data_IF_074505899003
#
_entry.id   IF_074505899003
#
_cell.length_a   1.000
_cell.length_b   1.000
_cell.length_c   1.000
_cell.angle_alpha   90.00
_cell.angle_beta   90.00
_cell.angle_gamma   90.00
#
_symmetry.space_group_name_H-M   'P 1'
#
loop_
_entity.id
_entity.type
_entity.pdbx_description
1 polymer ?
#
# COMPACT_ATOMS: atom_id res chain seq x y z
N UNK A 1 4.47 0.48 -15.66
CA UNK A 1 3.27 0.03 -14.96
C UNK A 1 2.09 0.63 -14.96
N UNK A 2 0.82 0.94 -15.30
CA UNK A 2 -0.02 1.89 -15.15
C UNK A 2 -0.56 1.28 -13.40
N UNK A 3 -0.27 2.27 -12.17
CA UNK A 3 -1.28 1.66 -11.10
C UNK A 3 -2.46 2.69 -11.32
N UNK A 4 -4.03 1.82 -10.74
CA UNK A 4 -4.92 2.50 -10.74
C UNK A 4 -5.02 2.67 -9.59
N UNK A 5 -5.99 4.23 -9.86
CA UNK A 5 -6.04 4.90 -7.77
C UNK A 5 -7.33 4.23 -7.04
N UNK A 6 -8.22 3.77 -7.77
CA UNK A 6 -9.73 3.04 -7.04
C UNK A 6 -9.57 1.83 -7.52
N UNK A 7 -10.05 0.94 -6.78
CA UNK A 7 -9.67 -0.61 -6.42
C UNK A 7 -11.63 -0.54 -6.43
N UNK A 8 -11.90 -2.33 -7.19
CA UNK A 8 -13.04 -2.84 -6.91
C UNK A 8 -13.00 -3.69 -5.54
N UNK A 9 -11.88 -4.59 -5.44
CA UNK A 9 -11.73 -5.41 -4.17
C UNK A 9 -10.90 -5.25 -3.48
N UNK A 10 -10.67 -5.51 -2.01
CA UNK A 10 -9.33 -5.64 -1.71
C UNK A 10 -8.41 -6.13 -2.37
N UNK A 11 -8.70 -7.59 -2.26
CA UNK A 11 -8.12 -8.66 -3.11
C UNK A 11 -7.11 -7.74 -4.05
N UNK A 12 -7.80 -7.20 -5.08
CA UNK A 12 -7.09 -6.43 -5.98
C UNK A 12 -6.11 -5.31 -6.00
N UNK A 13 -6.55 -4.80 -4.67
CA UNK A 13 -5.54 -3.78 -4.02
C UNK A 13 -4.51 -3.93 -3.59
N UNK A 14 -4.64 -5.66 -3.01
CA UNK A 14 -3.66 -6.34 -2.15
C UNK A 14 -2.16 -6.78 -3.19
N UNK A 15 -2.73 -7.12 -4.31
CA UNK A 15 -2.09 -7.70 -5.35
C UNK A 15 -1.11 -6.18 -5.93
N UNK A 16 -2.07 -5.22 -6.13
CA UNK A 16 -0.96 -4.40 -6.68
C UNK A 16 -0.29 -4.08 -5.38
N UNK A 17 -0.65 -3.81 -4.31
CA UNK A 17 0.00 -3.14 -3.49
C UNK A 17 1.68 -4.34 -3.15
N UNK A 18 1.15 -5.38 -3.46
CA UNK A 18 1.96 -6.40 -3.49
C UNK A 18 3.71 -6.56 -4.63
N UNK A 19 2.74 -5.99 -6.33
CA UNK A 19 3.72 -5.69 -7.51
C UNK A 19 4.42 -4.40 -7.15
N UNK A 20 3.68 -3.71 -6.37
CA UNK A 20 4.98 -2.32 -6.30
C UNK A 20 5.72 -2.46 -5.23
N UNK A 21 5.61 -2.95 -4.27
CA UNK A 21 7.07 -3.20 -3.55
C UNK A 21 7.84 -4.27 -3.73
N UNK A 22 7.42 -5.26 -4.33
CA UNK A 22 8.18 -6.21 -5.07
C UNK A 22 9.29 -5.68 -6.10
N UNK A 23 8.03 -4.66 -7.45
CA UNK A 23 9.07 -3.56 -8.29
C UNK A 23 10.39 -3.00 -7.85
N UNK A 24 10.07 -2.47 -6.13
CA UNK A 24 10.98 -1.79 -5.76
C UNK A 24 12.26 -2.88 -4.99
N UNK A 25 11.95 -3.61 -4.24
CA UNK A 25 13.16 -4.64 -3.80
C UNK A 25 13.39 -4.81 -5.48
N UNK A 26 12.79 -5.29 -6.06
CA UNK A 26 14.01 -5.65 -7.71
C UNK A 26 14.36 -4.53 -8.24
N UNK A 27 15.14 -3.27 -7.67
CA UNK A 27 15.04 -1.90 -8.39
C UNK A 27 14.69 -1.65 -9.59
N UNK A 28 13.21 -2.00 -9.91
CA UNK A 28 12.89 -2.04 -10.70
C UNK A 28 12.07 -0.50 -10.94
N UNK A 29 11.67 0.21 -9.50
CA UNK A 29 10.68 1.15 -8.87
C UNK A 29 12.22 2.10 -8.09
N UNK A 30 11.75 3.20 -8.25
CA UNK A 30 12.95 4.37 -7.12
C UNK A 30 11.68 4.48 -5.64
N UNK A 31 12.77 4.74 -5.13
CA UNK A 31 12.05 4.98 -3.63
C UNK A 31 10.83 6.08 -3.49
N UNK A 32 11.25 7.27 -4.00
CA UNK A 32 10.14 8.23 -4.28
C UNK A 32 8.91 7.60 -5.02
N UNK A 33 9.01 7.10 -5.94
CA UNK A 33 8.12 6.18 -7.00
C UNK A 33 7.04 5.43 -5.84
N UNK A 34 7.51 4.65 -5.09
CA UNK A 34 6.82 3.65 -3.85
C UNK A 34 6.34 4.38 -3.03
N UNK A 35 6.77 5.42 -2.64
CA UNK A 35 6.10 6.45 -1.51
C UNK A 35 5.07 6.70 -2.08
N UNK A 36 5.38 7.37 -2.60
CA UNK A 36 3.89 7.97 -3.83
C UNK A 36 2.85 7.29 -3.95
N UNK A 37 3.38 6.18 -4.88
CA UNK A 37 2.22 5.08 -5.71
C UNK A 37 1.42 4.92 -4.07
N UNK A 38 2.10 3.97 -2.98
CA UNK A 38 1.89 2.99 -1.91
C UNK A 38 0.83 4.69 -1.51
N UNK A 39 1.04 5.68 -1.07
CA UNK A 39 0.24 6.45 -0.53
C UNK A 39 -0.71 6.80 -1.23
N UNK A 40 -0.79 7.54 -2.50
CA UNK A 40 -1.88 7.50 -3.66
C UNK A 40 -2.95 6.26 -3.48
N UNK A 41 -2.30 5.32 -3.20
CA UNK A 41 -3.64 3.72 -3.48
C UNK A 41 -4.13 3.87 -2.14
N UNK A 42 -3.59 4.48 -1.09
CA UNK A 42 -3.63 4.02 0.23
C UNK A 42 -5.15 5.48 0.62
N UNK A 43 -4.99 6.64 0.38
CA UNK A 43 -5.81 7.85 0.54
C UNK A 43 -6.89 7.33 -0.59
N UNK A 44 -6.68 7.12 -1.56
CA UNK A 44 -8.33 6.67 -2.46
C UNK A 44 -8.85 5.39 -2.27
N UNK A 45 -8.41 4.43 -1.55
CA UNK A 45 -8.98 3.28 -0.63
C UNK A 45 -8.60 2.92 0.92
N UNK A 46 -9.01 4.23 1.60
CA UNK A 46 -8.50 3.59 3.21
C UNK A 46 -9.22 3.07 3.81
N UNK A 47 -10.32 2.33 3.73
CA UNK A 47 -11.46 1.14 3.81
C UNK A 47 -11.03 -0.27 3.59
N UNK A 48 -10.33 -0.07 2.89
CA UNK A 48 -9.87 -1.52 1.85
C UNK A 48 -8.65 -1.85 2.65
N UNK A 49 -7.97 -0.94 3.19
CA UNK A 49 -6.52 -0.90 3.50
C UNK A 49 -6.48 -1.02 5.07
N UNK A 50 -7.38 -0.49 5.44
CA UNK A 50 -7.78 -0.17 6.98
C UNK A 50 -8.79 -0.91 7.72
N UNK A 51 -8.83 -0.81 8.70
CA UNK A 51 -10.55 -1.11 9.07
C UNK A 51 -10.26 -1.12 10.48
N UNK A 52 -10.81 -0.43 11.22
CA UNK A 52 -10.84 -0.12 13.16
C UNK A 52 -9.15 0.62 13.30
N UNK A 53 -8.38 0.96 12.79
CA UNK A 53 -7.15 1.06 13.00
C UNK A 53 -5.60 -0.24 12.13
N UNK A 54 -6.82 -0.99 11.71
CA UNK A 54 -5.58 -2.42 11.75
C UNK A 54 -5.98 -2.72 10.50
N UNK A 55 -4.80 -3.53 9.61
CA UNK A 55 -5.48 -3.81 8.41
C UNK A 55 -6.03 -4.66 8.13
N UNK A 56 -6.68 -4.90 7.24
CA UNK A 56 -7.66 -6.12 6.99
C UNK A 56 -7.24 -6.97 6.81
N UNK A 57 -8.02 -8.15 7.34
CA UNK A 57 -7.90 -9.60 6.84
C UNK A 57 -7.44 -10.01 6.00
N UNK A 58 -7.99 -9.37 4.58
CA UNK A 58 -7.38 -10.02 3.18
C UNK A 58 -6.51 -9.34 2.69
N UNK A 59 -5.54 -7.70 2.98
CA UNK A 59 -4.31 -7.49 2.94
C UNK A 59 -3.40 -7.96 3.98
N UNK A 60 -3.81 -8.54 5.36
CA UNK A 60 -3.05 -9.55 6.12
C UNK A 60 -2.91 -10.62 5.40
N UNK A 61 -3.69 -11.36 4.61
CA UNK A 61 -3.43 -12.76 3.76
C UNK A 61 -2.60 -12.44 2.94
N UNK A 62 -2.43 -11.87 1.98
CA UNK A 62 -2.21 -11.25 0.65
C UNK A 62 -0.80 -10.66 0.80
N UNK A 63 -0.71 -9.98 2.03
CA UNK A 63 0.48 -8.93 1.26
C UNK A 63 2.26 -9.45 2.39
N UNK A 64 1.19 -10.63 3.45
CA UNK A 64 2.33 -10.77 4.39
C UNK A 64 2.67 -9.68 5.26
N UNK A 65 3.61 -10.42 6.21
CA UNK A 65 4.30 -9.41 6.68
C UNK A 65 4.87 -7.97 6.84
N UNK A 66 5.99 -8.72 6.08
CA UNK A 66 7.14 -7.84 5.59
C UNK A 66 6.90 -6.66 4.53
N UNK A 67 5.61 -6.70 3.81
CA UNK A 67 5.63 -6.00 2.72
C UNK A 67 3.96 -5.16 3.56
N UNK A 68 3.63 -5.86 4.74
CA UNK A 68 2.59 -5.04 5.37
C UNK A 68 3.71 -3.87 6.22
N UNK A 69 4.97 -4.02 6.62
CA UNK A 69 5.41 -3.14 7.55
C UNK A 69 5.67 -1.89 6.71
N UNK A 70 6.38 -2.34 5.32
CA UNK A 70 6.85 -1.26 4.66
C UNK A 70 5.41 0.00 4.12
N UNK A 71 4.18 -0.37 3.97
CA UNK A 71 3.18 0.29 3.53
C UNK A 71 2.65 0.85 5.06
N UNK A 72 2.74 0.56 6.20
CA UNK A 72 2.82 0.95 7.37
C UNK A 72 3.29 2.49 7.77
N UNK A 73 4.68 1.97 7.28
CA UNK A 73 5.86 2.97 7.17
C UNK A 73 5.13 4.29 6.64
N UNK A 74 4.91 4.09 5.31
CA UNK A 74 4.58 4.85 3.90
C UNK A 74 3.16 5.97 4.75
N UNK A 75 2.36 4.88 4.68
CA UNK A 75 1.13 5.74 5.26
C UNK A 75 1.14 6.43 6.84
N UNK A 76 2.17 6.11 7.62
CA UNK A 76 2.03 6.91 9.11
C UNK A 76 3.10 7.90 8.75
N UNK A 77 3.94 7.75 8.00
CA UNK A 77 4.96 8.81 7.58
C UNK A 77 4.15 10.29 7.15
N UNK A 78 3.17 10.05 6.00
CA UNK A 78 2.22 11.12 5.90
C UNK A 78 1.01 11.32 6.88
N UNK A 79 0.89 10.54 7.68
CA UNK A 79 -0.23 11.17 8.85
C UNK A 79 0.61 12.12 9.99
N UNK A 80 1.90 11.83 9.92
CA UNK A 80 3.11 12.92 10.92
C UNK A 80 2.85 13.93 10.33
N UNK A 81 2.78 14.10 8.77
CA UNK A 81 3.19 15.26 8.17
C UNK A 81 2.36 16.70 8.35
N UNK A 82 1.11 15.84 8.40
CA UNK A 82 -0.31 16.48 8.41
C UNK A 82 -1.04 16.77 9.90
N UNK A 83 -0.30 16.75 11.13
CA UNK A 83 -0.47 16.69 12.04
C UNK A 83 0.72 18.12 12.88
#
# INVERSE_FOLDING_TARGET
>A
MQVKLFYKTQRDLAVTLNGIIDAYWNNELNEETLIKIVHDVYINNPDKVLKDGNFTTVLKQQCGKRRLEVIDKIIKRDTDNMS
#
